data_IF_702984474072
#
_entry.id   IF_702984474072
#
_cell.length_a   1.000
_cell.length_b   1.000
_cell.length_c   1.000
_cell.angle_alpha   90.00
_cell.angle_beta   90.00
_cell.angle_gamma   90.00
#
_symmetry.space_group_name_H-M   'P 1'
#
loop_
_entity.id
_entity.type
_entity.pdbx_description
1 polymer ?
#
# COMPACT_ATOMS: atom_id res chain seq x y z
N UNK A 1 6.66 -7.51 -27.13
CA UNK A 1 6.27 -6.06 -26.42
C UNK A 1 5.92 -5.10 -26.06
N UNK A 2 5.84 -3.68 -26.74
CA UNK A 2 6.05 -2.41 -26.15
C UNK A 2 5.61 -2.58 -24.48
N UNK A 3 6.10 -2.28 -23.40
CA UNK A 3 5.66 -1.84 -22.20
C UNK A 3 4.43 -0.86 -22.46
N UNK A 4 3.59 -1.01 -22.08
CA UNK A 4 2.36 -0.15 -21.74
C UNK A 4 1.90 0.12 -20.61
N UNK A 5 1.73 1.52 -20.17
CA UNK A 5 0.88 2.05 -19.10
C UNK A 5 -0.34 1.19 -18.76
N UNK A 6 -0.65 0.80 -17.26
CA UNK A 6 -1.74 0.31 -17.32
C UNK A 6 -2.95 1.41 -16.20
N UNK A 7 -2.06 1.49 -15.44
CA UNK A 7 -2.27 2.34 -14.06
C UNK A 7 -1.17 3.80 -13.69
N UNK A 8 -1.75 4.89 -13.65
CA UNK A 8 -0.92 5.67 -12.57
C UNK A 8 -1.35 6.20 -11.34
N UNK A 9 -0.93 5.86 -10.78
CA UNK A 9 -0.67 6.27 -9.18
C UNK A 9 -0.18 7.45 -8.47
N UNK A 10 -0.77 7.88 -7.04
CA UNK A 10 0.32 9.13 -6.43
C UNK A 10 2.18 8.34 -6.41
N UNK A 11 2.12 7.10 -6.29
CA UNK A 11 3.78 6.62 -5.79
C UNK A 11 3.95 6.28 -6.89
N UNK A 12 3.76 5.47 -7.48
CA UNK A 12 3.75 4.43 -8.91
C UNK A 12 3.30 4.39 -10.13
N UNK A 13 4.20 4.21 -11.24
CA UNK A 13 3.33 3.94 -12.62
C UNK A 13 3.04 2.41 -12.47
N UNK A 14 1.90 1.46 -13.06
CA UNK A 14 2.12 0.19 -13.76
C UNK A 14 1.83 -0.08 -14.94
N UNK A 15 2.77 -0.92 -15.61
CA UNK A 15 3.10 -1.36 -16.59
C UNK A 15 2.85 -2.48 -17.11
N UNK A 16 1.87 -3.08 -18.56
CA UNK A 16 2.46 -4.66 -18.59
C UNK A 16 3.33 -5.28 -19.12
N UNK A 17 4.02 -6.42 -19.35
CA UNK A 17 4.77 -7.13 -19.38
C UNK A 17 4.76 -7.97 -20.86
N UNK A 18 5.76 -9.07 -21.09
CA UNK A 18 5.13 -9.91 -21.76
C UNK A 18 4.49 -11.17 -21.40
N UNK A 19 4.63 -11.33 -20.28
CA UNK A 19 3.75 -12.67 -19.32
C UNK A 19 2.35 -11.67 -18.59
N UNK A 20 1.40 -11.63 -19.42
CA UNK A 20 -0.09 -11.19 -18.71
C UNK A 20 -0.39 -11.55 -17.45
N UNK A 21 0.39 -12.47 -16.68
CA UNK A 21 0.79 -12.39 -15.03
C UNK A 21 0.99 -11.69 -14.53
N UNK A 22 2.29 -11.29 -14.93
CA UNK A 22 3.13 -9.96 -14.23
C UNK A 22 3.18 -8.84 -14.77
N UNK A 23 3.68 -8.00 -14.10
CA UNK A 23 3.50 -6.37 -14.36
C UNK A 23 4.84 -6.00 -13.69
N UNK A 24 4.91 -4.48 -13.63
CA UNK A 24 5.90 -3.86 -14.06
C UNK A 24 5.36 -2.37 -13.01
N UNK A 25 5.97 -2.46 -11.85
CA UNK A 25 5.56 -0.88 -10.72
C UNK A 25 6.80 -0.13 -11.43
N UNK A 26 7.00 1.08 -11.82
CA UNK A 26 7.74 1.78 -11.78
C UNK A 26 7.68 2.87 -10.40
N UNK A 27 8.89 3.40 -9.42
CA UNK A 27 8.11 4.45 -8.42
C UNK A 27 8.83 5.64 -9.00
N UNK A 28 8.09 6.89 -8.51
CA UNK A 28 8.07 8.31 -9.13
C UNK A 28 8.90 8.86 -7.69
N UNK A 29 9.26 9.92 -7.91
CA UNK A 29 9.70 10.86 -7.17
C UNK A 29 8.68 11.89 -6.50
N UNK A 30 7.62 11.65 -6.94
CA UNK A 30 6.04 12.45 -6.85
C UNK A 30 6.12 12.22 -5.10
N UNK A 31 5.38 13.16 -4.20
CA UNK A 31 4.82 13.51 -3.32
C UNK A 31 3.30 14.06 -3.54
N UNK A 32 2.92 13.62 -2.62
CA UNK A 32 1.23 14.25 -2.59
C UNK A 32 0.84 14.47 -0.97
N UNK A 33 0.11 15.55 -0.81
CA UNK A 33 -0.64 15.46 0.65
C UNK A 33 -2.20 16.35 -0.05
N UNK A 34 -2.54 16.29 1.13
CA UNK A 34 -4.01 16.90 1.11
C UNK A 34 -4.95 16.10 0.00
N UNK A 35 -5.02 14.99 -0.01
CA UNK A 35 -5.76 13.82 -1.26
C UNK A 35 -5.38 14.45 -2.39
N UNK A 36 -3.51 14.66 -2.49
CA UNK A 36 -3.38 14.77 -4.29
C UNK A 36 -3.70 16.05 -4.88
N UNK A 37 -4.03 17.56 -3.92
CA UNK A 37 -4.07 18.30 -4.06
C UNK A 37 -2.59 19.46 -4.08
N UNK A 38 -1.81 19.17 -3.28
CA UNK A 38 -0.42 19.32 -3.13
C UNK A 38 0.48 18.30 -3.93
N UNK A 39 0.70 18.11 -5.17
CA UNK A 39 2.06 18.04 -5.95
C UNK A 39 3.58 18.28 -5.63
N UNK A 40 4.08 17.68 -5.32
CA UNK A 40 5.98 18.13 -5.42
C UNK A 40 6.89 17.05 -5.65
N UNK A 41 7.40 17.10 -6.13
CA UNK A 41 8.93 16.38 -6.98
C UNK A 41 9.93 15.94 -5.51
N UNK A 42 10.10 15.24 -4.98
CA UNK A 42 11.35 14.72 -4.17
C UNK A 42 12.61 13.68 -4.64
N UNK A 43 13.51 14.20 -5.10
CA UNK A 43 14.32 13.70 -5.90
C UNK A 43 14.68 12.23 -5.36
N UNK A 44 15.11 11.36 -5.41
CA UNK A 44 15.35 10.08 -5.11
C UNK A 44 14.35 8.98 -4.07
N UNK A 45 13.10 9.97 -3.58
CA UNK A 45 11.87 9.40 -3.10
C UNK A 45 10.89 8.17 -4.00
N UNK A 46 11.45 7.73 -5.32
CA UNK A 46 11.30 6.46 -6.06
C UNK A 46 12.27 5.56 -5.57
N UNK A 47 13.34 5.69 -5.74
CA UNK A 47 14.51 4.79 -5.52
C UNK A 47 14.77 4.44 -3.74
N UNK A 48 14.47 5.16 -2.87
CA UNK A 48 14.07 4.95 -1.66
C UNK A 48 12.82 3.73 -1.67
N UNK A 49 11.97 4.33 -2.01
CA UNK A 49 10.67 3.28 -1.32
C UNK A 49 10.35 2.01 -2.52
N UNK A 50 11.31 1.87 -3.69
CA UNK A 50 11.66 0.43 -4.44
C UNK A 50 12.58 -0.18 -3.64
N UNK A 51 13.54 0.61 -3.25
CA UNK A 51 14.81 -0.16 -2.17
C UNK A 51 14.24 -0.82 -0.76
N UNK A 52 13.42 -0.05 -0.29
CA UNK A 52 12.82 -0.21 0.91
C UNK A 52 11.57 -1.31 1.13
N UNK A 53 10.70 -1.41 -0.06
CA UNK A 53 9.60 -2.05 -0.75
C UNK A 53 10.15 -3.46 -1.07
N UNK A 54 11.13 -3.65 -2.02
CA UNK A 54 11.73 -4.46 -2.39
C UNK A 54 12.61 -5.41 -1.13
N UNK A 55 12.98 -4.37 -0.54
CA UNK A 55 13.88 -5.51 0.77
C UNK A 55 13.03 -6.29 2.14
N UNK A 56 11.62 -5.56 2.09
CA UNK A 56 10.15 -5.75 2.98
C UNK A 56 10.15 -7.07 2.16
N UNK A 57 9.79 -6.98 1.03
CA UNK A 57 9.12 -8.22 0.27
C UNK A 57 10.11 -9.36 0.50
N UNK A 58 11.14 -8.77 0.48
CA UNK A 58 12.15 -10.27 0.12
C UNK A 58 12.36 -11.10 1.71
N UNK A 59 12.29 -10.61 2.83
CA UNK A 59 12.36 -10.63 3.85
C UNK A 59 10.54 -11.57 4.42
N UNK A 60 9.56 -11.19 3.86
CA UNK A 60 8.46 -11.71 3.92
C UNK A 60 8.81 -12.99 3.28
N UNK A 61 9.22 -13.14 1.89
CA UNK A 61 9.27 -14.49 1.04
C UNK A 61 9.85 -15.24 1.58
N UNK A 62 10.99 -14.58 2.19
CA UNK A 62 12.03 -15.49 2.63
C UNK A 62 11.50 -16.41 4.46
N UNK A 63 10.56 -15.74 5.11
CA UNK A 63 9.93 -16.03 5.94
C UNK A 63 8.52 -16.81 5.64
N UNK A 64 8.28 -17.18 4.22
CA UNK A 64 7.32 -18.31 3.87
C UNK A 64 5.99 -17.35 3.88
N UNK A 65 6.01 -15.70 3.74
CA UNK A 65 4.68 -15.02 3.62
C UNK A 65 4.48 -14.71 2.38
N UNK A 66 3.61 -15.51 1.37
CA UNK A 66 3.27 -15.00 0.17
C UNK A 66 3.24 -13.62 -0.14
N UNK A 67 3.10 -13.32 -1.19
CA UNK A 67 3.50 -11.35 -1.90
C UNK A 67 3.97 -11.85 -3.09
N UNK A 68 3.13 -10.13 -3.75
CA UNK A 68 3.07 -9.95 -5.41
C UNK A 68 4.53 -9.69 -5.66
N UNK A 69 5.25 -9.94 -4.95
CA UNK A 69 6.78 -9.50 -5.45
C UNK A 69 7.12 -10.75 -5.82
N UNK A 70 8.37 -10.05 -6.91
CA UNK A 70 9.10 -11.01 -7.51
C UNK A 70 10.32 -11.07 -7.51
N UNK A 71 10.94 -9.68 -8.82
CA UNK A 71 12.06 -9.21 -8.14
C UNK A 71 12.35 -7.58 -8.60
N UNK A 72 13.53 -7.08 -8.18
CA UNK A 72 13.96 -5.78 -7.93
C UNK A 72 14.71 -5.64 -9.60
N UNK A 73 13.85 -5.10 -10.54
CA UNK A 73 14.32 -4.61 -11.70
C UNK A 73 15.84 -3.77 -12.32
N UNK A 74 15.25 -2.57 -11.37
CA UNK A 74 16.37 -1.85 -11.07
C UNK A 74 16.04 -0.67 -9.92
N UNK A 75 16.75 0.34 -9.53
CA UNK A 75 16.70 1.60 -8.95
C UNK A 75 15.04 1.90 -8.34
N UNK A 76 14.29 1.98 -9.98
CA UNK A 76 12.91 2.04 -9.54
C UNK A 76 11.88 1.16 -9.74
N UNK A 77 12.04 -0.04 -10.12
CA UNK A 77 11.31 -0.83 -10.84
C UNK A 77 11.03 -1.86 -10.03
N UNK A 78 10.48 -2.61 -9.94
CA UNK A 78 10.29 -4.18 -9.55
C UNK A 78 9.09 -4.77 -10.59
N UNK A 79 9.61 -6.01 -10.75
CA UNK A 79 8.53 -7.25 -11.25
C UNK A 79 7.38 -7.56 -10.66
N UNK A 80 6.19 -7.57 -10.06
CA UNK A 80 5.40 -8.21 -9.69
C UNK A 80 4.25 -9.17 -10.23
N UNK A 81 3.88 -9.63 -9.57
CA UNK A 81 2.92 -10.57 -10.17
C UNK A 81 1.19 -10.05 -9.98
N UNK A 82 0.91 -9.77 -11.06
CA UNK A 82 -0.27 -9.20 -11.25
C UNK A 82 -1.62 -10.11 -10.53
N UNK A 83 -2.24 -9.24 -9.65
CA UNK A 83 -2.64 -9.57 -8.56
C UNK A 83 -4.25 -8.41 -8.55
N UNK A 84 -5.20 -8.95 -8.04
CA UNK A 84 -6.44 -8.20 -7.70
C UNK A 84 -6.39 -7.66 -6.20
N UNK A 85 -6.39 -6.05 -6.00
CA UNK A 85 -6.67 -5.37 -4.73
C UNK A 85 -7.30 -5.38 -4.11
N UNK A 86 -7.62 -6.33 -2.79
CA UNK A 86 -8.47 -6.27 -2.00
C UNK A 86 -8.87 -4.67 -1.57
N UNK A 87 -9.81 -3.82 -1.51
CA UNK A 87 -9.88 -2.39 -0.81
C UNK A 87 -10.10 -2.02 0.38
N UNK A 88 -8.90 -2.80 1.14
CA UNK A 88 -8.88 -2.48 2.47
C UNK A 88 -7.60 -2.30 2.79
N UNK A 89 -7.03 -1.08 3.64
CA UNK A 89 -6.30 -0.81 4.20
C UNK A 89 -5.96 -1.53 5.81
N UNK A 90 -5.12 -2.35 6.19
CA UNK A 90 -4.99 -2.78 7.24
C UNK A 90 -3.68 -2.04 8.20
N UNK A 91 -4.44 -1.65 9.25
CA UNK A 91 -2.87 -0.82 9.46
C UNK A 91 -3.05 -1.21 11.04
N UNK A 92 -1.62 -1.71 11.38
CA UNK A 92 -1.14 -2.00 12.91
C UNK A 92 -0.52 -1.43 13.67
N UNK A 93 -0.94 -0.97 14.94
CA UNK A 93 -0.87 -0.05 15.77
C UNK A 93 0.04 -0.56 17.03
N UNK A 94 1.27 -0.11 16.90
CA UNK A 94 1.54 -0.55 18.35
C UNK A 94 1.90 0.91 19.55
N UNK A 95 1.64 2.16 18.96
CA UNK A 95 1.41 3.31 19.94
C UNK A 95 0.31 4.16 19.05
N UNK A 96 -0.42 5.03 19.94
CA UNK A 96 -1.41 6.27 19.61
C UNK A 96 -0.56 7.33 18.84
N UNK A 97 -1.10 7.57 17.67
CA UNK A 97 -0.30 8.74 16.49
C UNK A 97 -1.22 8.94 15.22
N UNK A 98 -1.43 9.73 14.92
CA UNK A 98 -2.10 10.27 14.00
C UNK A 98 -3.35 10.51 13.97
N UNK A 99 -4.21 9.37 12.88
CA UNK A 99 -5.73 9.20 12.63
C UNK A 99 -6.16 8.76 14.16
N UNK A 100 -5.22 8.29 14.63
CA UNK A 100 -6.18 7.44 16.18
C UNK A 100 -5.92 8.47 17.47
N UNK A 101 -4.93 9.09 17.52
CA UNK A 101 -5.19 10.47 17.96
C UNK A 101 -6.04 11.50 17.89
N UNK A 102 -6.02 11.75 16.65
CA UNK A 102 -7.25 12.91 16.73
C UNK A 102 -8.56 12.27 16.61
N UNK A 103 -9.16 10.96 16.44
CA UNK A 103 -10.45 10.70 16.48
C UNK A 103 -10.98 9.90 18.03
N UNK A 104 -10.02 9.77 18.53
CA UNK A 104 -9.92 9.44 20.06
C UNK A 104 -9.96 10.97 21.46
N UNK A 105 -9.26 11.62 20.44
CA UNK A 105 -8.44 12.92 21.49
C UNK A 105 -7.24 12.40 22.66
N UNK A 106 -6.48 11.56 22.55
CA UNK A 106 -5.59 11.06 22.98
C UNK A 106 -4.23 11.79 22.68
N UNK A 107 -3.03 11.64 23.59
CA UNK A 107 -1.97 12.18 23.17
C UNK A 107 -1.23 11.16 22.50
N UNK A 108 -0.41 11.82 21.55
CA UNK A 108 0.80 10.72 21.20
C UNK A 108 1.35 10.25 21.62
N UNK A 109 1.87 8.70 21.43
CA UNK A 109 3.32 8.26 21.86
C UNK A 109 2.84 7.03 22.61
N UNK A 110 1.82 7.02 23.39
CA UNK A 110 1.28 6.11 24.07
C UNK A 110 1.23 4.33 23.60
N UNK A 111 2.39 3.74 24.31
CA UNK A 111 2.47 2.53 23.60
C UNK A 111 1.03 1.50 23.82
N UNK A 112 0.23 0.72 23.26
CA UNK A 112 -0.44 -0.56 23.54
C UNK A 112 -0.11 -1.48 24.38
N UNK A 113 -0.68 -1.89 25.33
CA UNK A 113 -0.36 -2.85 26.38
C UNK A 113 -0.86 -4.41 24.90
N UNK A 114 -1.36 -4.10 23.87
CA UNK A 114 -1.81 -5.03 22.53
C UNK A 114 -1.74 -4.35 21.76
N UNK A 115 -0.95 -4.82 20.63
CA UNK A 115 -1.27 -3.69 19.08
C UNK A 115 -2.71 -3.79 18.32
N UNK A 116 -3.25 -2.80 17.96
CA UNK A 116 -4.34 -2.68 17.61
C UNK A 116 -4.53 -2.78 16.08
N UNK A 117 -5.38 -3.40 15.43
CA UNK A 117 -5.53 -3.48 14.44
C UNK A 117 -6.45 -2.91 13.65
N UNK A 118 -7.06 -2.37 12.65
CA UNK A 118 -7.93 -0.85 12.42
C UNK A 118 -7.46 -1.36 10.80
N UNK A 119 -8.97 -1.04 10.16
CA UNK A 119 -9.36 -1.01 8.86
C UNK A 119 -9.78 -0.02 8.43
N UNK A 120 -9.47 0.01 7.28
CA UNK A 120 -10.11 1.33 6.46
C UNK A 120 -10.37 0.95 4.80
N UNK A 121 -11.73 1.05 4.48
CA UNK A 121 -12.17 1.10 2.59
C UNK A 121 -11.55 2.14 2.22
N UNK A 122 -10.87 1.19 1.56
CA UNK A 122 -10.06 2.03 0.49
C UNK A 122 -11.10 2.74 -0.70
N UNK A 123 -11.58 3.60 -0.62
CA UNK A 123 -13.01 4.27 -1.56
C UNK A 123 -12.31 5.96 -1.11
N UNK A 124 -11.94 6.30 -2.27
CA UNK A 124 -11.47 8.28 -2.44
C UNK A 124 -12.84 8.75 -2.50
N UNK A 125 -14.08 8.25 -3.07
CA UNK A 125 -15.32 8.85 -2.73
C UNK A 125 -15.92 8.98 -1.46
N UNK A 126 -15.44 8.05 -0.36
CA UNK A 126 -15.79 7.78 0.59
C UNK A 126 -14.79 8.68 1.83
N UNK A 127 -13.80 9.19 1.21
CA UNK A 127 -12.43 9.74 1.68
C UNK A 127 -11.97 8.43 2.91
N UNK A 128 -11.97 7.40 2.36
CA UNK A 128 -11.60 5.94 3.21
C UNK A 128 -11.55 5.51 4.49
N UNK A 129 -13.07 5.73 4.96
CA UNK A 129 -13.68 5.23 6.07
C UNK A 129 -13.15 3.94 7.11
N UNK A 130 -12.85 4.89 8.24
CA UNK A 130 -13.00 3.35 9.21
C UNK A 130 -13.99 2.45 9.53
N UNK A 131 -13.61 1.04 9.00
CA UNK A 131 -14.34 0.49 9.47
C UNK A 131 -13.89 -1.34 10.46
N UNK A 132 -14.94 -2.31 10.48
CA UNK A 132 -14.75 -3.48 11.28
C UNK A 132 -15.11 -4.51 10.12
N UNK A 133 -14.94 -5.92 10.89
CA UNK A 133 -15.17 -6.57 10.66
C UNK A 133 -16.77 -7.28 9.83
N UNK A 134 -17.34 -6.88 11.01
CA UNK A 134 -19.24 -6.78 9.63
C UNK A 134 -18.85 -6.18 8.94
N UNK A 135 -18.67 -4.59 8.61
CA UNK A 135 -18.38 -3.94 7.69
C UNK A 135 -17.85 -4.55 6.45
N UNK A 136 -16.71 -5.19 6.96
CA UNK A 136 -15.99 -5.40 5.67
C UNK A 136 -16.78 -6.85 4.59
N UNK A 137 -17.16 -8.06 5.66
CA UNK A 137 -18.60 -8.82 5.40
C UNK A 137 -19.71 -8.17 4.45
N UNK A 138 -20.22 -7.41 5.25
CA UNK A 138 -21.76 -6.50 4.35
C UNK A 138 -21.30 -6.04 3.28
N UNK A 139 -20.06 -5.14 3.44
CA UNK A 139 -19.85 -4.67 1.96
C UNK A 139 -19.02 -5.37 1.18
N UNK A 140 -19.41 -6.55 1.70
CA UNK A 140 -18.16 -7.89 0.65
C UNK A 140 -17.03 -7.46 0.06
N UNK A 141 -16.24 -6.37 0.87
CA UNK A 141 -15.13 -6.19 0.50
C UNK A 141 -13.73 -7.13 0.49
N UNK A 142 -14.15 -8.36 1.41
CA UNK A 142 -13.39 -9.86 1.74
C UNK A 142 -13.77 -10.38 2.01
N UNK A 143 -13.41 -11.93 2.03
CA UNK A 143 -14.18 -13.20 3.02
C UNK A 143 -13.51 -13.35 3.80
N UNK A 144 -13.81 -14.75 4.25
CA UNK A 144 -13.38 -15.09 5.99
C UNK A 144 -11.94 -15.98 5.36
N UNK A 145 -11.41 -15.84 4.23
CA UNK A 145 -10.19 -16.32 3.98
C UNK A 145 -9.38 -15.38 3.51
N UNK A 146 -9.51 -14.24 3.19
CA UNK A 146 -8.90 -13.02 2.41
C UNK A 146 -8.39 -12.02 3.97
#
# INVERSE_FOLDING_TARGET
>A
MSKQLIYSGKAKDIYTTEDENLIISTYKDQATAFNGVKKEQIAGKGVLNNQISSFIFEKLNAAGVATHFVDKLSDTEQLNKKVEIIPLEVVLRNYTAGSFSKRFGVEEGIAFETPIVEFYYKNDDLDDPFINDEHVKFLKIADDQQ
#
